data_IF_530243015904
#
_entry.id   IF_530243015904
#
_cell.length_a   1.000
_cell.length_b   1.000
_cell.length_c   1.000
_cell.angle_alpha   90.00
_cell.angle_beta   90.00
_cell.angle_gamma   90.00
#
_symmetry.space_group_name_H-M   'P 1'
#
loop_
_entity.id
_entity.type
_entity.pdbx_description
1 polymer ?
#
# COMPACT_ATOMS: atom_id res chain seq x y z
N UNK A 1 -14.53 13.59 -7.08
CA UNK A 1 -13.14 13.40 -6.44
C UNK A 1 -13.54 12.05 -6.41
N UNK A 2 -11.91 11.11 -6.79
CA UNK A 2 -11.44 9.73 -6.46
C UNK A 2 -11.84 9.55 -4.97
N UNK A 3 -12.68 8.72 -4.93
CA UNK A 3 -13.16 8.08 -4.03
C UNK A 3 -12.24 7.20 -2.69
N UNK A 4 -11.04 7.03 -3.42
CA UNK A 4 -9.72 6.91 -1.93
C UNK A 4 -9.37 7.86 -1.61
N UNK A 5 -9.47 9.00 -2.30
CA UNK A 5 -8.81 10.45 -1.23
C UNK A 5 -9.24 10.10 0.29
N UNK A 6 -10.97 10.14 0.19
CA UNK A 6 -11.23 9.87 1.24
C UNK A 6 -11.76 8.76 1.82
N UNK A 7 -10.52 8.02 2.24
CA UNK A 7 -10.47 6.54 2.77
C UNK A 7 -12.02 5.65 2.13
N UNK A 8 -12.51 5.81 1.44
CA UNK A 8 -13.88 4.99 1.23
C UNK A 8 -13.40 3.55 0.83
N UNK A 9 -14.32 3.17 1.18
CA UNK A 9 -14.85 1.67 1.24
C UNK A 9 -15.47 1.35 -0.28
N UNK A 10 -15.52 2.06 -1.11
CA UNK A 10 -16.47 2.05 -2.14
C UNK A 10 -15.47 1.76 -3.34
N UNK A 11 -16.28 0.21 -3.89
CA UNK A 11 -15.93 -0.28 -5.45
C UNK A 11 -15.91 0.86 -6.25
N UNK A 12 -16.97 2.03 -6.14
CA UNK A 12 -16.54 2.69 -7.58
C UNK A 12 -15.02 3.56 -7.13
N UNK A 13 -14.69 4.10 -8.63
CA UNK A 13 -13.77 4.92 -8.85
C UNK A 13 -13.49 6.23 -8.06
N UNK A 14 -15.30 6.95 -8.60
CA UNK A 14 -15.67 8.16 -8.58
C UNK A 14 -16.47 8.03 -7.60
N UNK A 15 -16.64 9.18 -6.30
CA UNK A 15 -17.72 9.93 -5.68
C UNK A 15 -18.61 10.76 -6.46
N UNK A 16 -19.87 10.14 -6.20
CA UNK A 16 -20.64 11.53 -7.07
C UNK A 16 -20.90 12.91 -6.11
N UNK A 17 -20.72 13.72 -6.74
CA UNK A 17 -20.32 15.07 -5.78
C UNK A 17 -21.35 16.10 -7.08
N UNK A 18 -22.41 16.99 -6.35
CA UNK A 18 -23.16 17.87 -7.40
C UNK A 18 -22.00 19.04 -7.62
N UNK A 19 -21.97 18.99 -9.06
CA UNK A 19 -21.41 20.43 -9.43
C UNK A 19 -21.85 20.85 -10.27
N UNK A 20 -21.99 22.38 -10.66
CA UNK A 20 -22.16 23.45 -11.69
C UNK A 20 -21.04 23.18 -12.79
N UNK A 21 -21.13 23.08 -14.23
CA UNK A 21 -20.55 22.92 -14.91
C UNK A 21 -20.40 24.46 -15.25
N UNK A 22 -18.95 24.99 -15.32
CA UNK A 22 -18.75 26.46 -15.79
C UNK A 22 -18.17 26.22 -17.63
N UNK A 23 -19.50 26.68 -18.11
CA UNK A 23 -19.11 26.95 -19.89
C UNK A 23 -18.27 27.86 -19.96
N UNK A 24 -17.89 28.54 -19.38
CA UNK A 24 -16.50 30.11 -19.72
C UNK A 24 -15.02 29.16 -19.53
N UNK A 25 -14.55 27.76 -19.17
CA UNK A 25 -13.56 27.49 -18.38
C UNK A 25 -13.66 26.08 -19.63
N UNK A 26 -11.88 26.09 -19.94
CA UNK A 26 -11.46 25.26 -21.11
C UNK A 26 -11.50 23.87 -20.34
N UNK A 27 -12.45 22.39 -20.88
CA UNK A 27 -12.11 21.43 -20.39
C UNK A 27 -10.95 21.06 -20.52
N UNK A 28 -10.36 20.50 -19.30
CA UNK A 28 -8.92 19.75 -19.08
C UNK A 28 -9.09 18.34 -18.58
N UNK A 29 -8.12 17.56 -19.12
CA UNK A 29 -8.16 16.14 -18.73
C UNK A 29 -7.16 15.81 -17.84
N UNK A 30 -7.12 14.84 -16.84
CA UNK A 30 -6.63 14.42 -16.13
C UNK A 30 -5.93 12.61 -16.54
N UNK A 31 -4.57 12.75 -16.92
CA UNK A 31 -3.97 11.56 -17.54
C UNK A 31 -2.92 10.98 -15.97
N UNK A 32 -2.98 9.97 -16.05
CA UNK A 32 -1.84 9.22 -15.31
C UNK A 32 -0.24 9.86 -15.63
N UNK A 33 0.67 9.76 -14.90
CA UNK A 33 1.66 10.65 -15.07
C UNK A 33 2.84 9.18 -16.15
N UNK A 34 2.23 8.10 -15.91
CA UNK A 34 2.17 6.72 -16.76
C UNK A 34 1.61 6.37 -17.80
N UNK A 35 0.95 6.73 -18.69
CA UNK A 35 -0.53 6.25 -19.63
C UNK A 35 -0.19 4.39 -19.40
N UNK A 36 0.74 3.67 -19.84
CA UNK A 36 1.57 2.36 -19.75
C UNK A 36 1.96 2.12 -18.93
N UNK A 37 2.25 1.78 -17.34
CA UNK A 37 2.64 1.62 -16.17
C UNK A 37 3.69 0.82 -16.74
N UNK A 38 3.95 -0.51 -17.66
CA UNK A 38 4.80 -1.76 -17.56
C UNK A 38 5.62 -1.10 -18.30
N UNK A 39 5.72 0.15 -18.76
CA UNK A 39 7.01 1.04 -19.87
C UNK A 39 7.52 1.81 -18.60
N UNK A 40 7.34 2.00 -17.57
CA UNK A 40 7.66 3.12 -16.45
C UNK A 40 9.19 2.97 -16.06
N UNK A 41 9.88 3.82 -16.27
CA UNK A 41 11.16 3.20 -15.49
C UNK A 41 11.01 2.22 -14.15
N UNK A 42 11.79 1.59 -14.16
CA UNK A 42 11.57 0.34 -12.72
C UNK A 42 13.37 0.91 -12.06
N UNK A 43 13.18 1.05 -10.87
CA UNK A 43 13.89 0.82 -9.82
C UNK A 43 13.96 -0.45 -9.10
N UNK A 44 15.35 -1.11 -8.16
CA UNK A 44 15.24 -2.21 -7.61
C UNK A 44 14.49 -1.58 -5.76
N UNK A 45 14.16 -1.97 -5.10
CA UNK A 45 13.97 -1.66 -3.77
C UNK A 45 16.07 -1.64 -3.87
N UNK A 46 15.87 0.24 -2.95
CA UNK A 46 16.90 0.37 -2.04
C UNK A 46 17.09 -0.47 -0.93
N UNK A 47 18.40 -0.48 -0.27
CA UNK A 47 19.30 -1.52 0.68
C UNK A 47 18.51 -1.53 1.93
N UNK A 48 17.59 -2.28 2.43
CA UNK A 48 16.79 -2.72 3.79
C UNK A 48 17.71 -2.03 4.64
N UNK A 49 16.67 -1.06 5.53
CA UNK A 49 17.65 -0.43 6.76
C UNK A 49 17.70 -1.34 7.66
N UNK A 50 17.17 -2.71 8.11
CA UNK A 50 17.00 -3.82 8.82
C UNK A 50 16.54 -4.91 8.43
N UNK A 51 17.12 -5.85 8.33
CA UNK A 51 16.91 -7.30 8.19
C UNK A 51 17.08 -8.58 9.33
N UNK A 52 15.77 -8.56 9.11
CA UNK A 52 15.14 -9.78 10.48
C UNK A 52 15.32 -11.47 10.13
N UNK A 53 15.45 -12.22 10.95
CA UNK A 53 15.70 -13.64 10.69
C UNK A 53 14.01 -13.87 10.78
N UNK A 54 13.75 -15.23 10.32
CA UNK A 54 12.68 -15.74 10.34
C UNK A 54 12.11 -16.29 11.77
N UNK A 55 10.42 -15.78 11.75
CA UNK A 55 10.15 -15.85 12.60
C UNK A 55 10.50 -14.64 13.98
N UNK A 56 11.10 -13.50 13.49
CA UNK A 56 11.01 -12.28 14.25
C UNK A 56 10.28 -11.48 13.40
N UNK A 57 8.88 -11.01 14.17
CA UNK A 57 8.39 -9.57 14.04
C UNK A 57 9.10 -8.41 14.10
N UNK A 58 9.08 -7.27 13.58
CA UNK A 58 9.59 -6.16 13.91
C UNK A 58 9.11 -5.84 15.38
N UNK A 59 10.01 -5.43 16.21
CA UNK A 59 9.51 -4.62 18.17
C UNK A 59 8.55 -3.38 17.51
N UNK A 60 8.25 -2.78 18.01
CA UNK A 60 7.29 -1.66 18.19
C UNK A 60 8.24 -0.30 17.98
N UNK A 61 9.66 -0.41 18.25
CA UNK A 61 10.59 0.34 18.08
C UNK A 61 10.90 0.87 16.64
N UNK A 62 10.91 -0.28 16.33
CA UNK A 62 12.00 -0.28 14.88
C UNK A 62 10.49 0.57 13.87
N UNK A 63 9.09 0.45 14.43
CA UNK A 63 7.84 1.16 13.61
C UNK A 63 7.78 2.63 13.82
N UNK A 64 9.03 3.41 13.88
CA UNK A 64 8.91 4.88 13.99
C UNK A 64 8.79 5.42 12.95
N UNK A 65 7.79 6.53 12.95
CA UNK A 65 6.94 7.01 12.10
C UNK A 65 8.15 7.94 10.86
N UNK A 66 8.65 7.32 10.59
CA UNK A 66 9.65 8.11 9.44
C UNK A 66 9.40 7.54 7.87
N UNK A 67 9.41 8.53 7.06
CA UNK A 67 8.94 9.91 7.45
C UNK A 67 7.66 10.68 7.94
N UNK A 68 8.06 11.82 8.50
CA UNK A 68 6.84 11.97 9.49
C UNK A 68 6.19 13.47 8.57
N UNK A 69 4.80 13.58 8.06
CA UNK A 69 3.86 14.26 7.03
C UNK A 69 3.76 15.68 7.67
N UNK A 70 4.84 17.04 7.41
CA UNK A 70 4.55 18.43 7.95
C UNK A 70 3.30 19.20 7.52
N UNK A 71 3.44 18.40 5.72
CA UNK A 71 2.46 19.62 5.00
C UNK A 71 2.01 18.57 3.96
N UNK A 72 0.77 19.21 3.64
CA UNK A 72 0.42 18.41 2.14
C UNK A 72 -0.62 19.37 1.29
N UNK A 73 -0.38 19.18 0.06
CA UNK A 73 -1.23 19.88 -1.03
C UNK A 73 -1.50 18.80 -2.08
N UNK A 74 -2.80 18.94 -3.25
CA UNK A 74 -2.81 19.27 -4.03
C UNK A 74 -1.98 19.70 -5.31
N UNK A 75 -1.32 19.26 -5.90
CA UNK A 75 -0.40 19.78 -6.95
C UNK A 75 -0.88 19.08 -8.72
N UNK A 76 -1.00 20.40 -9.67
CA UNK A 76 -1.61 19.77 -10.48
C UNK A 76 0.03 20.38 -12.00
N UNK A 77 0.18 19.78 -12.36
CA UNK A 77 1.53 19.39 -13.48
C UNK A 77 0.61 19.93 -15.00
N UNK A 78 1.38 20.33 -15.61
CA UNK A 78 0.94 20.82 -16.83
C UNK A 78 1.66 19.37 -17.73
N UNK A 79 0.67 18.68 -18.81
CA UNK A 79 1.61 17.65 -19.27
C UNK A 79 2.14 18.70 -20.46
N UNK A 80 2.43 17.23 -21.57
CA UNK A 80 2.56 17.79 -22.99
C UNK A 80 1.77 18.62 -23.79
N UNK A 81 0.74 18.19 -23.44
CA UNK A 81 -0.48 18.54 -24.05
C UNK A 81 -1.44 19.98 -23.17
N UNK A 82 -1.48 20.74 -23.71
CA UNK A 82 -2.08 21.68 -23.09
C UNK A 82 -3.61 21.52 -22.96
N UNK A 83 -4.22 20.24 -22.90
CA UNK A 83 -5.51 20.32 -22.57
C UNK A 83 -5.00 19.13 -21.67
N UNK A 84 -3.93 18.22 -21.31
CA UNK A 84 -3.62 17.13 -20.15
C UNK A 84 -2.93 17.97 -19.14
N UNK A 85 -3.49 17.04 -17.63
CA UNK A 85 -2.56 17.84 -17.01
C UNK A 85 -2.79 16.39 -16.18
N UNK A 86 -1.29 16.36 -15.06
CA UNK A 86 -0.97 15.39 -14.04
C UNK A 86 -1.65 15.69 -12.61
N UNK A 87 -2.57 15.14 -12.15
CA UNK A 87 -2.73 15.80 -10.72
C UNK A 87 -1.44 14.86 -9.65
N UNK A 88 -1.21 15.59 -8.38
CA UNK A 88 -0.26 15.05 -7.92
C UNK A 88 -0.45 15.39 -6.40
N UNK A 89 -0.30 14.41 -6.09
CA UNK A 89 -0.24 14.66 -4.27
C UNK A 89 1.20 15.45 -3.87
N UNK A 90 1.33 16.51 -3.03
CA UNK A 90 2.42 16.95 -2.99
C UNK A 90 2.87 17.04 -1.05
N UNK A 91 4.11 16.16 -0.66
CA UNK A 91 3.92 16.37 0.61
C UNK A 91 5.27 16.59 1.45
N UNK A 92 5.05 17.56 1.90
CA UNK A 92 6.16 18.09 3.12
C UNK A 92 6.97 17.41 3.78
N UNK A 93 7.93 16.86 4.03
CA UNK A 93 8.53 15.82 4.97
C UNK A 93 9.22 16.75 6.51
N UNK A 94 9.06 16.09 7.52
CA UNK A 94 9.59 16.80 8.73
C UNK A 94 11.31 17.11 9.00
N UNK A 95 11.95 16.27 7.60
CA UNK A 95 13.21 16.71 7.63
C UNK A 95 13.65 17.43 6.33
N UNK A 96 12.32 18.15 5.93
CA UNK A 96 12.04 19.66 5.12
C UNK A 96 12.07 18.90 3.89
N UNK A 97 12.26 18.38 3.46
CA UNK A 97 11.86 17.31 2.02
C UNK A 97 10.81 17.57 1.74
N UNK A 98 10.75 17.37 -0.05
CA UNK A 98 9.20 17.66 -0.58
C UNK A 98 9.26 16.68 -1.63
N UNK A 99 7.88 15.70 -1.25
CA UNK A 99 7.53 14.58 -2.31
C UNK A 99 6.49 14.93 -2.69
N UNK A 100 6.68 14.58 -4.06
CA UNK A 100 5.21 14.59 -5.73
C UNK A 100 4.94 13.17 -5.69
N UNK A 101 3.49 12.69 -5.77
CA UNK A 101 3.11 11.48 -6.33
C UNK A 101 1.72 11.70 -7.09
N UNK A 102 2.18 10.80 -8.41
CA UNK A 102 0.80 10.68 -9.41
C UNK A 102 -0.70 10.28 -8.26
N UNK A 103 -1.25 11.59 -8.23
CA UNK A 103 -2.55 10.37 -8.20
C UNK A 103 -3.19 8.95 -8.40
N UNK A 104 -2.89 9.17 -10.14
CA UNK A 104 -2.95 8.43 -10.82
C UNK A 104 -2.88 7.00 -10.55
N UNK A 105 -0.93 6.62 -10.22
CA UNK A 105 -0.58 6.01 -9.96
C UNK A 105 -0.88 5.65 -8.12
N UNK A 106 -0.84 6.37 -7.45
CA UNK A 106 -1.89 5.66 -6.44
C UNK A 106 -3.11 5.53 -6.51
N UNK A 107 -3.83 5.84 -7.00
CA UNK A 107 -5.45 5.15 -7.95
C UNK A 107 -5.16 3.93 -8.65
N UNK A 108 -4.03 3.33 -8.93
CA UNK A 108 -2.92 2.17 -9.74
C UNK A 108 -2.87 1.21 -8.41
N UNK A 109 -1.59 1.75 -7.65
CA UNK A 109 -1.59 1.11 -6.66
C UNK A 109 -2.61 0.42 -5.68
N UNK A 110 -3.48 1.27 -5.59
CA UNK A 110 -4.95 1.49 -4.52
C UNK A 110 -5.60 -0.24 -4.97
N UNK A 111 -6.05 -0.03 -6.57
CA UNK A 111 -6.57 -1.02 -7.48
C UNK A 111 -6.01 -2.44 -7.56
N UNK A 112 -4.59 -2.44 -7.84
CA UNK A 112 -3.65 -3.80 -7.99
C UNK A 112 -3.35 -4.30 -6.86
N UNK A 113 -2.93 -3.47 -5.51
CA UNK A 113 -2.75 -3.96 -3.96
C UNK A 113 -3.66 -5.13 -3.90
N UNK A 114 -2.86 -6.38 -3.20
CA UNK A 114 -4.03 -7.58 -2.79
C UNK A 114 -3.89 -6.80 -1.11
N UNK A 115 -5.02 -7.32 -0.64
CA UNK A 115 -4.92 -7.15 1.15
C UNK A 115 -4.91 -8.69 1.58
N UNK A 116 -4.27 -8.37 2.37
CA UNK A 116 -4.21 -9.34 3.27
C UNK A 116 -5.55 -9.82 4.10
N UNK A 117 -6.35 -10.56 4.17
CA UNK A 117 -7.61 -10.54 4.62
C UNK A 117 -7.57 -10.87 6.42
N UNK A 118 -7.83 -9.80 7.05
CA UNK A 118 -8.19 -10.00 8.46
C UNK A 118 -9.30 -10.84 8.59
N UNK A 119 -8.96 -12.41 9.11
CA UNK A 119 -10.03 -13.22 9.59
C UNK A 119 -11.13 -12.72 10.23
N UNK A 120 -11.70 -12.56 9.36
CA UNK A 120 -13.21 -12.17 10.10
C UNK A 120 -13.59 -13.58 8.76
N UNK A 121 -14.38 -14.57 9.30
CA UNK A 121 -14.91 -15.47 8.28
C UNK A 121 -16.07 -14.97 7.73
N UNK A 122 -16.38 -14.95 6.60
CA UNK A 122 -17.39 -15.38 5.76
C UNK A 122 -17.47 -16.11 4.41
N UNK A 123 -17.94 -17.43 5.21
CA UNK A 123 -18.12 -18.01 4.10
C UNK A 123 -17.29 -19.19 3.52
N UNK A 124 -16.35 -20.02 3.80
CA UNK A 124 -16.11 -21.36 3.94
C UNK A 124 -16.56 -22.54 4.03
N UNK A 125 -18.18 -23.01 3.52
CA UNK A 125 -18.22 -24.68 3.70
C UNK A 125 -17.32 -25.33 2.90
N UNK A 126 -16.72 -26.28 3.39
CA UNK A 126 -15.96 -27.52 3.02
C UNK A 126 -14.67 -27.40 3.93
N UNK A 127 -14.27 -28.96 4.91
CA UNK A 127 -14.97 -29.92 4.88
C UNK A 127 -15.09 -30.25 6.41
N UNK A 128 -15.96 -30.98 6.89
CA UNK A 128 -16.26 -31.67 8.06
C UNK A 128 -15.63 -32.80 8.04
N UNK A 129 -14.70 -33.08 8.34
CA UNK A 129 -14.03 -34.09 9.04
C UNK A 129 -12.55 -34.38 9.18
N UNK A 130 -12.16 -34.73 10.39
CA UNK A 130 -11.06 -34.34 10.84
C UNK A 130 -10.73 -33.23 12.01
N UNK A 131 -10.22 -33.02 13.09
CA UNK A 131 -10.84 -33.88 14.43
C UNK A 131 -9.98 -33.36 15.17
N UNK A 132 -11.05 -32.98 16.67
CA UNK A 132 -11.20 -32.34 17.69
C UNK A 132 -9.91 -32.96 18.64
N UNK A 133 -8.86 -32.31 18.37
CA UNK A 133 -7.71 -32.62 19.93
C UNK A 133 -7.42 -31.22 20.00
N UNK A 134 -8.16 -30.75 21.07
CA UNK A 134 -7.50 -29.73 22.17
C UNK A 134 -6.29 -30.46 22.66
N UNK A 135 -4.90 -29.81 22.60
CA UNK A 135 -3.65 -30.17 23.30
C UNK A 135 -3.53 -28.50 23.77
N UNK A 136 -2.89 -28.87 24.77
CA UNK A 136 -2.48 -27.79 25.80
C UNK A 136 -1.56 -26.98 25.62
N UNK A 137 -1.53 -25.58 25.83
CA UNK A 137 -0.56 -24.29 26.00
C UNK A 137 0.23 -25.03 26.17
N UNK A 138 1.76 -24.98 25.04
CA UNK A 138 3.06 -25.55 25.49
C UNK A 138 3.75 -24.75 24.19
N UNK A 139 4.71 -24.46 25.07
CA UNK A 139 5.77 -23.04 23.60
C UNK A 139 6.33 -23.71 22.33
N UNK A 140 5.48 -23.88 21.72
CA UNK A 140 6.07 -24.19 20.13
C UNK A 140 6.61 -23.39 19.36
N UNK A 141 7.37 -22.64 19.37
CA UNK A 141 7.33 -21.57 17.92
C UNK A 141 6.58 -22.27 16.73
N UNK A 142 5.97 -21.38 16.36
CA UNK A 142 5.17 -21.39 14.78
C UNK A 142 5.90 -21.33 13.74
N UNK A 143 6.46 -22.89 13.61
CA UNK A 143 7.31 -22.50 12.02
C UNK A 143 6.89 -21.80 10.99
N UNK A 144 7.48 -20.63 10.83
CA UNK A 144 7.08 -19.72 9.80
C UNK A 144 7.81 -20.20 8.52
N UNK A 145 6.97 -19.82 7.61
CA UNK A 145 7.53 -19.89 6.03
C UNK A 145 8.24 -19.11 5.44
N UNK A 146 8.34 -17.52 6.56
CA UNK A 146 8.74 -16.49 6.07
C UNK A 146 10.91 -16.37 6.28
N UNK A 147 11.47 -16.73 5.01
CA UNK A 147 12.87 -16.68 5.48
C UNK A 147 13.67 -15.61 5.22
N UNK A 148 12.95 -14.82 4.88
CA UNK A 148 13.23 -13.29 5.38
C UNK A 148 12.67 -12.13 5.43
N UNK A 149 12.80 -11.09 6.51
CA UNK A 149 12.27 -9.78 6.32
C UNK A 149 12.78 -8.43 6.49
N UNK A 150 12.72 -8.21 5.53
CA UNK A 150 13.24 -6.71 4.89
C UNK A 150 12.67 -5.65 5.32
N UNK A 151 13.09 -4.84 6.23
CA UNK A 151 12.58 -3.32 6.81
C UNK A 151 13.13 -2.35 6.02
N UNK A 152 12.43 -1.48 5.35
CA UNK A 152 12.66 -0.45 4.07
C UNK A 152 11.99 1.05 4.71
N UNK A 153 13.08 1.69 5.05
CA UNK A 153 12.77 3.41 4.70
C UNK A 153 11.25 3.72 3.54
N UNK A 154 10.19 4.21 4.19
CA UNK A 154 9.30 4.57 2.98
C UNK A 154 9.94 6.10 2.23
N UNK A 155 11.02 6.49 3.18
CA UNK A 155 11.48 7.98 2.74
C UNK A 155 12.55 7.70 1.48
N UNK A 156 13.34 6.53 1.63
CA UNK A 156 14.08 6.26 0.58
C UNK A 156 13.44 5.65 -0.46
N UNK A 157 12.43 5.12 -0.42
CA UNK A 157 11.47 4.91 -1.38
C UNK A 157 10.63 6.39 -2.17
N UNK A 158 10.19 7.03 -1.17
CA UNK A 158 9.41 7.86 -2.38
C UNK A 158 10.53 9.39 -2.97
N UNK A 159 12.18 9.06 -2.62
CA UNK A 159 12.57 9.93 -3.26
C UNK A 159 13.19 9.24 -4.44
N UNK A 160 12.94 7.91 -4.49
CA UNK A 160 13.39 7.16 -5.86
C UNK A 160 13.10 7.07 -6.64
N UNK A 161 13.70 7.70 -8.12
CA UNK A 161 12.81 7.89 -9.24
C UNK A 161 12.02 6.69 -9.78
N UNK A 162 11.38 6.66 -10.89
CA UNK A 162 10.01 5.83 -11.48
C UNK A 162 9.36 4.79 -10.47
N UNK A 163 9.03 3.62 -10.95
CA UNK A 163 8.26 3.02 -9.88
C UNK A 163 9.28 1.72 -9.50
N UNK A 164 9.12 1.32 -8.36
CA UNK A 164 9.83 0.59 -7.29
C UNK A 164 9.73 -0.82 -7.10
N UNK A 165 10.55 -2.02 -7.59
CA UNK A 165 10.00 -3.21 -7.79
C UNK A 165 11.03 -3.94 -6.71
N UNK A 166 10.51 -5.35 -6.18
CA UNK A 166 11.64 -5.73 -5.40
C UNK A 166 12.51 -6.61 -6.42
N UNK A 167 13.65 -6.66 -6.07
CA UNK A 167 14.64 -7.58 -6.32
C UNK A 167 14.35 -8.68 -7.42
N UNK A 168 15.47 -8.95 -8.58
CA UNK A 168 14.77 -10.06 -9.25
C UNK A 168 15.37 -11.45 -8.50
N UNK A 169 15.89 -11.44 -7.67
CA UNK A 169 16.98 -12.34 -6.86
C UNK A 169 15.69 -12.44 -5.62
N UNK A 170 15.16 -11.79 -4.92
CA UNK A 170 14.26 -11.84 -4.24
C UNK A 170 13.49 -13.07 -4.44
N UNK A 171 12.88 -13.85 -3.11
CA UNK A 171 12.32 -15.24 -3.05
C UNK A 171 10.78 -14.98 -2.64
N UNK A 172 9.60 -15.63 -3.19
CA UNK A 172 8.44 -15.66 -3.13
C UNK A 172 7.70 -15.43 -1.17
N UNK A 173 8.96 -15.93 -0.45
CA UNK A 173 9.05 -16.21 0.59
C UNK A 173 9.53 -15.18 1.73
N UNK A 174 9.83 -13.86 1.28
CA UNK A 174 10.65 -13.10 1.73
C UNK A 174 9.90 -11.88 1.11
N UNK A 175 9.69 -10.96 3.02
CA UNK A 175 8.55 -9.76 2.50
C UNK A 175 9.57 -8.36 2.84
N UNK A 176 9.32 -7.79 1.93
CA UNK A 176 9.80 -6.30 2.05
C UNK A 176 8.61 -4.93 2.36
N UNK A 177 9.53 -5.10 3.70
CA UNK A 177 7.92 -4.32 4.66
C UNK A 177 8.16 -2.77 4.38
N UNK A 178 7.22 -2.00 4.81
CA UNK A 178 7.36 -0.62 4.70
C UNK A 178 6.00 -0.14 5.79
N UNK A 179 6.53 0.50 6.98
CA UNK A 179 5.47 0.72 8.66
C UNK A 179 4.83 2.33 7.60
N UNK A 180 3.74 2.32 7.07
CA UNK A 180 2.73 3.55 6.33
C UNK A 180 1.84 3.84 7.62
N UNK A 181 1.64 3.93 8.59
CA UNK A 181 0.15 4.34 10.01
C UNK A 181 -0.28 5.55 9.57
N UNK A 182 0.88 6.46 8.92
CA UNK A 182 0.15 7.57 7.77
C UNK A 182 -0.63 7.14 7.16
N UNK A 183 -1.83 7.61 6.80
CA UNK A 183 -2.44 7.52 5.27
C UNK A 183 -1.44 8.07 4.06
N UNK A 184 -1.29 9.20 4.59
CA UNK A 184 -0.66 10.13 3.26
C UNK A 184 0.70 8.87 2.57
N UNK A 185 1.69 8.67 3.36
CA UNK A 185 2.64 8.23 3.32
C UNK A 185 2.74 7.00 2.69
N UNK A 186 1.38 6.09 3.36
CA UNK A 186 0.67 4.92 2.07
C UNK A 186 0.16 5.20 1.13
N UNK A 187 -0.37 6.32 0.88
CA UNK A 187 -0.91 6.57 -0.29
C UNK A 187 0.19 6.73 -1.17
N UNK A 188 1.43 7.37 -0.81
CA UNK A 188 2.53 8.16 -1.90
C UNK A 188 3.09 6.56 -1.71
N UNK A 189 3.33 5.66 -1.00
CA UNK A 189 4.03 4.36 -1.34
C UNK A 189 3.38 3.75 -2.21
N UNK A 190 2.10 3.47 -2.34
CA UNK A 190 0.99 2.76 -3.19
C UNK A 190 1.37 3.30 -4.72
N UNK A 191 1.83 5.00 -4.56
CA UNK A 191 1.53 5.21 -6.26
C UNK A 191 3.35 5.25 -6.64
N UNK A 192 4.06 5.08 -5.82
CA UNK A 192 5.73 4.65 -6.41
C UNK A 192 5.75 3.39 -6.06
N UNK A 193 5.40 2.29 -5.76
CA UNK A 193 5.39 0.67 -5.62
C UNK A 193 5.08 0.15 -7.39
N UNK A 194 5.66 -0.71 -7.76
CA UNK A 194 5.31 -1.50 -9.06
C UNK A 194 3.97 -2.43 -8.24
N UNK A 195 2.74 -1.60 -9.15
CA UNK A 195 1.65 -2.84 -9.49
C UNK A 195 2.02 -4.02 -9.37
N UNK A 196 1.12 -4.65 -8.60
CA UNK A 196 0.88 -6.08 -9.04
C UNK A 196 1.93 -7.36 -7.91
N UNK A 197 2.70 -6.20 -6.94
CA UNK A 197 3.62 -6.86 -6.47
C UNK A 197 2.79 -6.32 -4.25
N UNK A 198 2.29 -5.72 -4.45
CA UNK A 198 1.91 -4.78 -3.31
C UNK A 198 0.98 -5.84 -2.75
N UNK A 199 0.96 -5.73 -1.11
CA UNK A 199 0.00 -6.46 0.05
C UNK A 199 -0.56 -5.10 0.94
N UNK A 200 -1.57 -5.19 1.17
CA UNK A 200 -1.38 -4.22 2.15
C UNK A 200 -2.11 -5.47 3.38
N UNK A 201 -1.51 -5.13 4.65
CA UNK A 201 -1.16 -5.76 5.58
C UNK A 201 -1.79 -5.23 6.89
N UNK A 202 -3.12 -5.10 8.01
CA UNK A 202 -3.33 -4.28 8.87
C UNK A 202 -2.13 -4.63 10.27
N UNK A 203 -2.04 -3.74 10.94
CA UNK A 203 -0.54 -3.65 11.79
C UNK A 203 -0.54 -5.28 12.85
N UNK A 204 -1.81 -5.38 13.03
CA UNK A 204 -2.16 -6.69 14.29
C UNK A 204 -2.14 -7.68 13.48
N UNK A 205 -2.38 -8.05 12.18
CA UNK A 205 -2.13 -8.89 11.67
C UNK A 205 -1.28 -9.65 11.18
N UNK A 206 -1.37 -11.25 11.33
CA UNK A 206 -0.26 -12.07 10.78
C UNK A 206 0.55 -12.14 9.99
N UNK A 207 1.94 -11.72 9.95
CA UNK A 207 2.86 -12.04 8.61
C UNK A 207 2.34 -12.76 7.26
N UNK A 208 2.30 -14.23 7.99
CA UNK A 208 1.82 -15.16 7.48
C UNK A 208 1.13 -15.29 6.09
N UNK A 209 -0.24 -14.03 6.87
CA UNK A 209 -0.88 -13.72 5.62
C UNK A 209 -0.41 -13.51 4.39
N UNK A 210 0.71 -12.45 4.66
CA UNK A 210 1.04 -11.62 3.08
C UNK A 210 1.62 -12.84 2.61
N UNK A 211 1.89 -13.87 3.04
CA UNK A 211 2.38 -15.10 1.74
C UNK A 211 1.33 -16.01 0.99
N UNK A 212 0.10 -15.63 1.53
CA UNK A 212 -1.19 -16.80 0.74
C UNK A 212 -1.64 -15.49 -0.04
N UNK A 213 -1.36 -14.41 -0.62
CA UNK A 213 -2.26 -13.04 -1.06
C UNK A 213 -1.39 -13.21 -2.23
N UNK A 214 -1.79 -12.44 -3.54
CA UNK A 214 -1.12 -12.18 -4.51
C UNK A 214 -0.60 -12.82 -5.51
N UNK A 215 0.46 -12.61 -6.26
CA UNK A 215 0.96 -13.47 -7.66
C UNK A 215 1.86 -14.11 -7.09
N UNK A 216 2.59 -14.56 -6.18
CA UNK A 216 3.63 -15.38 -5.77
C UNK A 216 5.04 -15.42 -6.65
N UNK A 217 5.07 -14.19 -7.28
CA UNK A 217 6.77 -13.97 -8.23
C UNK A 217 7.47 -12.75 -7.39
N UNK A 218 8.57 -13.14 -7.45
CA UNK A 218 9.23 -12.47 -6.81
C UNK A 218 9.69 -12.30 -4.89
N UNK A 219 9.94 -11.15 -4.64
CA UNK A 219 9.99 -10.98 -3.36
C UNK A 219 8.39 -10.06 -3.20
N UNK A 220 7.89 -10.46 -1.82
CA UNK A 220 6.54 -9.70 -1.39
C UNK A 220 7.14 -7.85 -0.72
N UNK A 221 6.28 -7.06 -1.62
CA UNK A 221 6.15 -5.78 -1.07
C UNK A 221 5.08 -5.62 -0.03
N UNK A 222 5.27 -5.29 1.42
CA UNK A 222 4.07 -5.59 2.19
C UNK A 222 4.57 -4.30 2.85
N UNK A 223 3.11 -3.54 2.66
CA UNK A 223 2.79 -1.88 3.37
C UNK A 223 1.75 -1.97 4.59
N UNK A 224 2.09 -1.78 5.76
CA UNK A 224 1.91 -2.46 7.03
C UNK A 224 1.08 -1.06 7.24
N UNK A 225 -0.21 -1.38 7.31
CA UNK A 225 -1.58 0.19 7.80
C UNK A 225 -1.63 0.17 9.20
N UNK A 226 -2.61 1.11 9.80
CA UNK A 226 -3.33 1.27 10.39
C UNK A 226 -4.88 0.39 10.51
N UNK A 227 -4.50 -0.52 11.31
CA UNK A 227 -6.54 -1.13 11.74
C UNK A 227 -7.42 -0.54 10.97
N UNK A 228 -7.98 -0.79 9.92
CA UNK A 228 -9.32 0.03 9.69
C UNK A 228 -10.50 -0.04 10.91
N UNK A 229 -11.05 0.71 11.24
CA UNK A 229 -11.62 0.73 12.69
C UNK A 229 -13.43 0.74 11.63
N UNK A 230 -13.57 -0.69 12.05
CA UNK A 230 -15.14 -0.65 11.16
C UNK A 230 -15.42 0.21 11.88
N UNK A 231 -16.14 1.26 11.01
CA UNK A 231 -17.49 2.00 11.40
C UNK A 231 -18.51 0.94 11.54
N UNK A 232 -18.87 1.33 13.30
CA UNK A 232 -20.06 1.00 13.36
C UNK A 232 -21.24 1.25 13.07
N UNK A 233 -22.02 0.44 11.69
CA UNK A 233 -23.11 0.90 11.72
C UNK A 233 -24.03 1.06 12.68
N UNK A 234 -24.67 2.80 12.22
CA UNK A 234 -25.68 3.12 13.33
C UNK A 234 -27.05 2.17 12.52
N UNK A 235 -27.06 1.29 13.88
CA UNK A 235 -28.64 0.72 13.18
C UNK A 235 -29.54 1.77 13.37
N UNK A 236 -30.48 2.14 12.38
CA UNK A 236 -31.60 2.80 11.96
C UNK A 236 -33.09 2.17 12.89
N UNK A 237 -32.72 3.20 14.11
CA UNK A 237 -33.93 3.09 14.91
C UNK A 237 -35.14 4.47 14.76
#
# INVERSE_FOLDING_TARGET
MPAFLSSSPSIHLLRHHPARIDDSQVDILFDYEYPVYFDAERNELPKAEESLPPGQWPPPSLLALEPQVTKSSIGVRTAKDPMRRVMNIELGLGNGESITVDVGQIGRGIRYAYRAASAGNPGKKRNLEQSLVEEPISGKTKKTNITALHIHSAGDILRAPGLITPDIKSRSNELHLFWAKDPLIRLALLGKLYPENVILLDEDDDPEKALHVGKGFGGRVVVVQNKRRKIATVDDA
#
